data_IF_588664037202
#
_entry.id   IF_588664037202
#
_cell.length_a   1.000
_cell.length_b   1.000
_cell.length_c   1.000
_cell.angle_alpha   90.00
_cell.angle_beta   90.00
_cell.angle_gamma   90.00
#
_symmetry.space_group_name_H-M   'P 1'
#
loop_
_entity.id
_entity.type
_entity.pdbx_description
1 polymer ?
#
# COMPACT_ATOMS: atom_id res chain seq x y z
N UNK A 1 2.37 55.83 29.98
CA UNK A 1 4.02 55.70 28.93
C UNK A 1 3.35 55.27 28.16
N UNK A 2 3.01 55.64 26.63
CA UNK A 2 2.17 55.58 25.38
C UNK A 2 3.68 55.66 24.71
N UNK A 3 4.98 53.92 24.32
CA UNK A 3 6.05 54.05 23.55
C UNK A 3 5.70 54.60 22.49
N UNK A 4 6.37 55.31 21.74
CA UNK A 4 6.86 55.96 20.50
C UNK A 4 6.22 54.29 19.44
N UNK A 5 5.22 54.92 18.16
CA UNK A 5 5.25 54.17 17.48
C UNK A 5 6.26 52.72 17.06
N UNK A 6 7.64 53.52 16.85
CA UNK A 6 8.87 52.65 16.77
C UNK A 6 9.32 51.69 17.30
N UNK A 7 9.10 52.31 18.99
CA UNK A 7 9.05 51.13 19.93
C UNK A 7 8.27 49.90 19.92
N UNK A 8 6.80 50.16 19.86
CA UNK A 8 5.97 49.21 19.35
C UNK A 8 6.06 48.63 18.33
N UNK A 9 6.27 49.07 17.21
CA UNK A 9 6.66 48.00 15.69
C UNK A 9 8.62 46.91 15.83
N UNK A 10 8.83 47.33 17.06
CA UNK A 10 10.51 46.99 17.38
C UNK A 10 9.88 45.53 17.90
N UNK A 11 8.63 45.62 18.64
CA UNK A 11 8.26 44.88 19.57
C UNK A 11 6.70 43.69 18.65
N UNK A 12 6.34 44.12 17.40
CA UNK A 12 5.64 43.38 16.65
C UNK A 12 6.24 42.72 15.80
N UNK A 13 7.60 43.18 15.06
CA UNK A 13 8.07 42.50 13.97
C UNK A 13 8.91 41.15 14.02
N UNK A 14 9.29 41.01 15.06
CA UNK A 14 10.03 39.73 15.41
C UNK A 14 9.26 38.55 15.63
N UNK A 15 7.28 39.09 16.35
CA UNK A 15 6.48 38.37 16.14
C UNK A 15 5.66 38.07 15.38
N UNK A 16 6.11 38.98 14.53
CA UNK A 16 5.00 38.31 13.04
C UNK A 16 6.06 37.65 12.13
N UNK A 17 7.39 37.53 12.34
CA UNK A 17 8.69 36.68 11.51
C UNK A 17 8.19 35.51 12.21
N UNK A 18 8.45 35.29 13.94
CA UNK A 18 7.54 33.97 13.97
C UNK A 18 6.56 33.55 13.63
N UNK A 19 5.57 33.61 13.75
CA UNK A 19 3.83 33.46 13.24
C UNK A 19 4.39 32.90 11.83
N UNK A 20 4.93 33.94 10.98
CA UNK A 20 4.94 33.51 9.39
C UNK A 20 5.63 32.05 9.27
N UNK A 21 7.19 32.33 10.32
CA UNK A 21 7.77 30.70 9.65
C UNK A 21 7.03 29.28 10.66
N UNK A 22 6.32 29.76 11.87
CA UNK A 22 5.29 28.63 12.07
C UNK A 22 4.24 28.08 11.01
N UNK A 23 3.88 29.26 10.31
CA UNK A 23 2.51 28.81 9.48
C UNK A 23 3.34 28.18 8.82
N UNK A 24 4.62 28.51 7.98
CA UNK A 24 5.09 27.70 6.93
C UNK A 24 5.75 26.20 7.38
N UNK A 25 6.13 26.04 8.68
CA UNK A 25 6.68 24.98 9.21
C UNK A 25 4.83 23.79 9.08
N UNK A 26 3.86 24.65 9.69
CA UNK A 26 2.48 23.89 9.35
C UNK A 26 2.13 23.44 8.04
N UNK A 27 2.26 24.21 7.13
CA UNK A 27 1.86 23.94 5.63
C UNK A 27 2.20 22.82 5.06
N UNK A 28 4.00 22.62 5.48
CA UNK A 28 4.95 21.82 5.32
C UNK A 28 4.87 20.51 5.85
N UNK A 29 3.87 20.30 7.25
CA UNK A 29 3.42 19.17 8.00
C UNK A 29 2.48 18.70 7.17
N UNK A 30 1.04 19.85 6.62
CA UNK A 30 0.46 19.55 5.96
C UNK A 30 0.39 19.19 4.59
N UNK A 31 1.12 19.37 4.24
CA UNK A 31 1.89 18.57 2.73
C UNK A 31 2.37 17.11 2.80
N UNK A 32 3.40 16.88 3.21
CA UNK A 32 3.64 15.80 3.52
C UNK A 32 2.95 14.83 4.14
N UNK A 33 1.65 14.98 5.20
CA UNK A 33 0.59 14.00 5.26
C UNK A 33 -0.31 13.76 4.33
N UNK A 34 -0.89 14.69 3.21
CA UNK A 34 -1.61 14.96 2.34
C UNK A 34 -0.92 13.91 1.23
N UNK A 35 0.30 14.07 0.86
CA UNK A 35 1.40 13.11 0.07
C UNK A 35 0.68 12.08 0.27
N UNK A 36 1.53 11.47 1.71
CA UNK A 36 1.37 10.06 2.08
C UNK A 36 0.41 9.67 1.95
N UNK A 37 -1.09 10.32 2.49
CA UNK A 37 -2.91 9.77 1.77
C UNK A 37 -2.48 9.33 0.57
N UNK A 38 -2.32 10.85 -0.48
CA UNK A 38 -2.25 10.18 -1.80
C UNK A 38 -1.51 9.21 -2.65
N UNK A 39 -0.10 9.01 -1.61
CA UNK A 39 0.31 8.02 -2.15
C UNK A 39 -0.03 6.51 -1.86
N UNK A 40 -1.08 6.21 -0.72
CA UNK A 40 -1.15 5.45 0.16
C UNK A 40 -2.18 4.53 -0.85
N UNK A 41 -3.62 5.71 -1.26
CA UNK A 41 -4.18 5.49 -2.09
C UNK A 41 -4.65 5.12 -3.23
N UNK A 42 -3.28 5.69 -4.05
CA UNK A 42 -2.98 5.62 -5.00
C UNK A 42 -2.29 3.76 -5.20
N UNK A 43 -1.17 3.05 -4.36
CA UNK A 43 -0.96 2.02 -4.01
C UNK A 43 -2.13 1.12 -3.68
N UNK A 44 -3.16 1.35 -3.04
CA UNK A 44 -4.48 0.86 -2.64
C UNK A 44 -5.22 0.48 -4.27
N UNK A 45 -5.54 2.10 -5.24
CA UNK A 45 -6.10 1.46 -6.41
C UNK A 45 -5.12 0.80 -7.42
N UNK A 46 -4.07 0.42 -7.13
CA UNK A 46 -3.01 -0.86 -7.88
C UNK A 46 -2.57 0.51 -8.92
N UNK A 47 -2.34 2.00 -8.74
CA UNK A 47 -1.23 2.36 -9.35
C UNK A 47 0.37 2.79 -8.98
N UNK A 48 1.14 2.33 -10.26
CA UNK A 48 2.65 2.33 -10.07
C UNK A 48 2.99 4.14 -10.00
N UNK A 49 2.05 4.93 -10.18
CA UNK A 49 2.89 5.60 -10.25
C UNK A 49 3.30 6.90 -8.84
N UNK A 50 4.79 7.13 -9.10
CA UNK A 50 5.18 8.10 -8.30
C UNK A 50 4.36 9.36 -7.45
N UNK A 51 4.00 9.72 -6.91
CA UNK A 51 3.47 11.02 -6.51
C UNK A 51 4.65 11.95 -5.51
N UNK A 52 4.74 12.94 -6.25
CA UNK A 52 5.42 13.96 -5.75
C UNK A 52 4.96 15.23 -5.18
N UNK A 53 5.65 15.39 -4.48
CA UNK A 53 4.78 17.23 -3.37
C UNK A 53 4.32 17.65 -4.07
N UNK A 54 4.82 18.15 -5.29
CA UNK A 54 4.74 19.05 -6.34
C UNK A 54 3.15 18.83 -6.85
N UNK A 55 2.45 17.34 -7.18
CA UNK A 55 1.46 16.78 -7.63
C UNK A 55 0.26 17.25 -6.73
N UNK A 56 0.50 17.71 -5.09
CA UNK A 56 -0.55 17.62 -3.66
C UNK A 56 -0.34 19.11 -3.42
N UNK A 57 -2.03 19.63 -3.65
CA UNK A 57 -2.17 21.02 -2.92
C UNK A 57 -2.47 21.01 -1.59
N UNK A 58 -2.26 22.04 -0.98
CA UNK A 58 -2.41 21.86 0.79
C UNK A 58 -3.45 22.95 0.94
N UNK A 59 -4.58 22.45 1.22
CA UNK A 59 -5.33 23.68 1.61
C UNK A 59 -4.80 24.62 2.57
N UNK A 60 -4.81 25.81 2.45
CA UNK A 60 -4.26 26.82 3.55
C UNK A 60 -5.13 27.80 4.33
N UNK A 61 -6.23 27.47 3.81
CA UNK A 61 -7.47 28.31 4.42
C UNK A 61 -7.88 27.66 5.44
N UNK A 62 -7.13 26.31 5.71
CA UNK A 62 -7.56 25.90 7.08
C UNK A 62 -6.12 25.18 7.43
N UNK A 63 -5.43 25.73 8.43
CA UNK A 63 -3.73 24.60 8.75
C UNK A 63 -4.00 24.57 10.62
N UNK A 64 -5.45 24.67 11.04
CA UNK A 64 -6.43 24.60 12.37
C UNK A 64 -5.35 23.05 12.88
N UNK A 65 -5.04 22.80 13.93
CA UNK A 65 -4.36 21.71 14.48
C UNK A 65 -5.76 20.50 14.85
N UNK A 66 -7.10 21.06 14.32
CA UNK A 66 -7.93 19.77 14.12
C UNK A 66 -8.02 19.29 13.33
N UNK A 67 -8.11 19.91 12.12
CA UNK A 67 -7.68 19.54 10.76
C UNK A 67 -6.63 18.85 10.77
N UNK A 68 -5.25 19.21 10.69
CA UNK A 68 -4.27 18.26 11.10
C UNK A 68 -4.33 17.10 11.85
N UNK A 69 -5.14 16.95 12.90
CA UNK A 69 -5.12 15.28 13.64
C UNK A 69 -6.11 14.66 13.17
N UNK A 70 -7.16 15.06 12.35
CA UNK A 70 -8.24 14.29 11.58
C UNK A 70 -7.00 13.74 10.19
N UNK A 71 -6.42 14.54 9.64
CA UNK A 71 -5.69 13.89 8.69
C UNK A 71 -4.41 12.92 9.13
N UNK A 72 -4.07 12.97 10.03
CA UNK A 72 -3.23 11.79 11.27
C UNK A 72 -3.82 10.84 11.00
N UNK A 73 -5.28 10.88 11.56
CA UNK A 73 -5.59 9.53 12.02
C UNK A 73 -6.17 8.65 10.98
N UNK A 74 -6.56 9.86 9.69
CA UNK A 74 -7.06 9.00 8.81
C UNK A 74 -5.69 8.55 7.93
N UNK A 75 -4.64 8.93 8.01
CA UNK A 75 -3.14 8.20 7.31
C UNK A 75 -3.36 7.19 7.69
N UNK A 76 -3.23 6.97 9.22
CA UNK A 76 -3.10 5.85 10.23
C UNK A 76 -4.00 4.99 9.92
N UNK A 77 -5.47 5.07 9.53
CA UNK A 77 -6.31 4.29 9.09
C UNK A 77 -5.67 3.63 8.12
N UNK A 78 -5.66 4.29 6.97
CA UNK A 78 -5.23 3.77 5.48
C UNK A 78 -3.70 3.28 5.61
N UNK A 79 -2.95 3.12 6.63
CA UNK A 79 -1.54 2.42 6.83
C UNK A 79 -2.29 1.08 6.92
N UNK A 80 -3.20 0.82 7.96
CA UNK A 80 -3.53 0.23 8.70
C UNK A 80 -4.09 -1.01 7.80
N UNK A 81 -5.07 -0.26 6.86
CA UNK A 81 -6.10 -1.22 5.72
C UNK A 81 -4.76 -1.53 4.79
N UNK A 82 -4.11 -0.99 4.46
CA UNK A 82 -2.73 -1.18 3.20
C UNK A 82 -2.55 -2.76 3.87
N UNK A 83 -2.06 -1.86 4.95
CA UNK A 83 -0.71 -3.17 5.60
C UNK A 83 -1.83 -4.77 5.42
N UNK A 84 -3.50 -4.68 6.36
CA UNK A 84 -4.06 -5.71 6.02
C UNK A 84 -4.09 -6.62 4.64
N UNK A 85 -4.42 -5.80 3.35
CA UNK A 85 -3.97 -6.34 2.16
C UNK A 85 -3.28 -6.80 1.98
N UNK A 86 -2.07 -6.42 2.25
CA UNK A 86 -0.71 -6.86 2.22
C UNK A 86 -0.83 -8.01 2.82
N UNK A 87 -0.88 -8.34 4.16
CA UNK A 87 -1.01 -9.26 4.51
C UNK A 87 -2.00 -10.27 4.08
N UNK A 88 -2.99 -10.24 3.68
CA UNK A 88 -3.99 -11.16 3.70
C UNK A 88 -3.20 -11.78 1.96
N UNK A 89 -3.35 -10.85 1.20
CA UNK A 89 -2.33 -11.05 -0.37
C UNK A 89 -1.04 -12.36 -0.04
N UNK A 90 -0.11 -12.13 1.12
CA UNK A 90 0.53 -12.81 1.48
C UNK A 90 0.27 -14.19 1.57
N UNK A 91 -0.70 -14.27 2.63
CA UNK A 91 -1.07 -15.58 3.24
C UNK A 91 -1.95 -16.11 1.64
N UNK A 92 -2.19 -15.36 0.79
CA UNK A 92 -2.71 -15.83 -0.10
C UNK A 92 -1.82 -16.77 -1.22
N UNK A 93 -0.73 -16.05 -1.40
CA UNK A 93 0.36 -16.61 -2.24
C UNK A 93 1.55 -17.70 -1.41
N UNK A 94 1.41 -18.15 -0.21
CA UNK A 94 1.60 -18.70 0.75
C UNK A 94 0.98 -20.20 0.70
N UNK A 95 -0.66 -19.92 0.87
CA UNK A 95 -1.59 -21.29 -0.04
C UNK A 95 -0.88 -21.79 -1.62
N UNK A 96 -1.28 -20.51 -2.31
CA UNK A 96 -0.72 -20.81 -3.91
C UNK A 96 0.47 -21.58 -3.69
N UNK A 97 1.65 -21.38 -3.30
CA UNK A 97 2.65 -22.02 -3.18
C UNK A 97 2.69 -23.27 -2.66
N UNK A 98 2.19 -23.42 -1.52
CA UNK A 98 1.68 -24.95 -1.01
C UNK A 98 1.46 -25.44 -1.90
N UNK A 99 -0.03 -24.97 -2.85
CA UNK A 99 -0.60 -26.18 -3.34
C UNK A 99 0.00 -26.55 -4.86
N UNK A 100 0.97 -25.80 -5.34
CA UNK A 100 2.32 -25.97 -6.34
C UNK A 100 3.42 -27.10 -5.51
N UNK A 101 3.76 -27.04 -4.46
CA UNK A 101 4.82 -27.82 -3.99
C UNK A 101 3.67 -29.14 -4.08
N UNK A 102 2.70 -29.17 -3.64
CA UNK A 102 1.84 -30.65 -3.00
C UNK A 102 2.03 -31.45 -4.46
N UNK A 103 1.55 -30.27 -5.53
CA UNK A 103 1.69 -30.78 -7.18
C UNK A 103 2.35 -31.36 -7.50
N UNK A 104 3.96 -30.68 -7.35
CA UNK A 104 5.02 -31.01 -7.91
C UNK A 104 5.20 -32.36 -7.05
N UNK A 105 5.54 -32.83 -5.88
CA UNK A 105 5.08 -34.11 -5.12
C UNK A 105 4.99 -34.85 -5.75
N UNK A 106 3.34 -34.97 -6.31
CA UNK A 106 2.48 -35.47 -6.59
C UNK A 106 2.95 -36.09 -7.83
N UNK A 107 3.23 -34.99 -9.08
CA UNK A 107 3.53 -35.70 -10.54
C UNK A 107 4.89 -36.21 -9.98
N UNK A 108 6.00 -36.01 -9.63
CA UNK A 108 7.21 -36.88 -9.71
C UNK A 108 6.85 -38.32 -8.72
N UNK A 109 5.54 -38.65 -7.90
CA UNK A 109 5.46 -39.79 -7.65
C UNK A 109 4.74 -40.76 -8.70
N UNK A 110 3.78 -39.98 -9.40
CA UNK A 110 3.27 -40.39 -10.92
C UNK A 110 3.89 -40.42 -11.84
N UNK A 111 5.43 -39.96 -12.32
CA UNK A 111 5.83 -39.58 -13.35
C UNK A 111 5.03 -38.73 -14.67
N UNK A 112 4.19 -37.61 -14.06
CA UNK A 112 3.36 -36.69 -14.74
C UNK A 112 4.04 -35.65 -14.85
N UNK A 113 3.55 -34.85 -15.94
CA UNK A 113 4.35 -33.50 -16.24
C UNK A 113 3.84 -32.26 -15.54
N UNK A 114 4.23 -32.23 -14.51
CA UNK A 114 4.38 -30.97 -13.71
C UNK A 114 4.03 -29.39 -14.53
N UNK A 115 4.68 -29.23 -15.19
CA UNK A 115 4.82 -27.99 -16.29
C UNK A 115 3.49 -28.08 -17.04
N UNK A 116 3.22 -28.51 -17.61
CA UNK A 116 1.63 -29.14 -18.73
C UNK A 116 0.62 -28.95 -17.42
N UNK A 117 0.84 -29.62 -16.50
CA UNK A 117 -0.58 -29.42 -15.21
C UNK A 117 -0.65 -28.11 -14.47
N UNK A 118 0.42 -27.10 -14.47
CA UNK A 118 0.48 -26.34 -13.77
C UNK A 118 -0.03 -24.97 -15.08
N UNK A 119 0.35 -25.10 -16.57
CA UNK A 119 -0.12 -24.31 -16.70
C UNK A 119 -1.27 -24.48 -17.20
N UNK A 120 -2.20 -25.55 -17.09
CA UNK A 120 -3.67 -26.33 -17.50
C UNK A 120 -4.07 -25.13 -16.31
N UNK A 121 -3.88 -24.91 -15.42
CA UNK A 121 -4.56 -24.23 -14.01
C UNK A 121 -4.45 -22.59 -14.06
N UNK A 122 -3.12 -22.50 -14.59
CA UNK A 122 -2.65 -20.87 -15.13
C UNK A 122 -1.54 -20.45 -15.71
N UNK A 123 -1.72 -20.60 -17.15
CA UNK A 123 -0.18 -20.01 -17.90
C UNK A 123 0.44 -19.18 -16.91
N UNK A 124 0.20 -18.02 -16.30
CA UNK A 124 0.96 -16.89 -15.40
C UNK A 124 1.83 -17.74 -14.24
N UNK A 125 1.48 -19.60 -13.51
CA UNK A 125 1.74 -19.80 -12.67
C UNK A 125 3.09 -20.34 -13.09
N UNK A 126 3.11 -21.22 -14.44
CA UNK A 126 3.76 -21.77 -15.62
C UNK A 126 5.13 -20.99 -15.21
N UNK A 127 5.09 -19.53 -15.60
CA UNK A 127 5.87 -18.45 -15.56
C UNK A 127 6.61 -18.15 -14.68
N UNK A 128 5.66 -18.19 -13.29
CA UNK A 128 6.47 -17.35 -12.36
C UNK A 128 7.16 -18.94 -11.22
N UNK A 129 8.77 -18.50 -12.05
CA UNK A 129 9.66 -18.38 -11.38
C UNK A 129 10.37 -16.87 -10.90
N UNK A 130 10.01 -16.06 -11.22
CA UNK A 130 10.13 -14.39 -11.07
C UNK A 130 9.51 -13.72 -10.15
N UNK A 131 8.52 -14.07 -9.48
CA UNK A 131 8.16 -13.27 -8.16
C UNK A 131 7.08 -12.04 -8.36
N UNK A 132 6.43 -11.80 -9.76
CA UNK A 132 5.50 -10.72 -10.20
C UNK A 132 4.58 -11.25 -10.25
N UNK A 133 3.46 -11.70 -9.98
CA UNK A 133 1.96 -12.18 -10.20
C UNK A 133 1.27 -11.24 -10.01
N UNK A 134 0.69 -10.64 -11.18
CA UNK A 134 -0.48 -9.96 -11.67
C UNK A 134 -2.00 -10.53 -11.12
N UNK A 135 -2.75 -10.12 -10.11
CA UNK A 135 -3.47 -10.34 -9.23
C UNK A 135 -4.08 -11.96 -9.42
N UNK A 136 -3.56 -12.83 -8.50
CA UNK A 136 -4.21 -14.29 -7.85
C UNK A 136 -5.03 -13.64 -7.61
N UNK A 137 -6.02 -14.05 -8.01
CA UNK A 137 -7.85 -14.42 -7.78
C UNK A 137 -8.08 -16.03 -6.98
N UNK A 138 -9.57 -16.19 -6.15
CA UNK A 138 -9.70 -16.73 -5.44
C UNK A 138 -10.03 -18.11 -6.12
N UNK A 139 -10.16 -18.13 -7.82
CA UNK A 139 -10.55 -18.96 -8.62
C UNK A 139 -9.27 -19.60 -8.90
N UNK A 140 -7.76 -19.12 -8.65
CA UNK A 140 -6.76 -19.97 -9.39
C UNK A 140 -6.66 -20.89 -7.69
N UNK A 141 -6.77 -19.99 -6.74
CA UNK A 141 -6.71 -20.85 -5.45
C UNK A 141 -7.31 -22.55 -5.91
N UNK A 142 -8.45 -21.94 -5.84
CA UNK A 142 -10.07 -22.99 -5.83
C UNK A 142 -8.94 -24.30 -6.91
N UNK A 143 -8.69 -23.73 -8.28
CA UNK A 143 -8.56 -24.50 -9.37
C UNK A 143 -7.09 -25.90 -8.98
N UNK A 144 -6.43 -25.41 -8.19
CA UNK A 144 -5.11 -25.87 -7.72
C UNK A 144 -5.28 -26.79 -6.66
N UNK A 145 -6.59 -26.53 -6.10
CA UNK A 145 -7.39 -27.31 -4.69
C UNK A 145 -7.50 -28.39 -4.93
N UNK A 146 -8.39 -28.13 -6.03
CA UNK A 146 -9.10 -29.35 -7.23
C UNK A 146 -7.95 -30.43 -7.85
N UNK A 147 -7.04 -29.42 -8.55
CA UNK A 147 -6.21 -30.62 -9.25
C UNK A 147 -5.29 -31.05 -8.19
N UNK A 148 -5.03 -30.83 -6.68
CA UNK A 148 -4.22 -31.37 -5.83
C UNK A 148 -5.38 -32.56 -5.32
N UNK A 149 -6.82 -32.39 -4.95
CA UNK A 149 -7.44 -33.27 -4.79
C UNK A 149 -7.30 -34.96 -6.25
N UNK A 150 -7.90 -34.37 -6.85
CA UNK A 150 -7.51 -35.21 -8.39
C UNK A 150 -6.57 -35.96 -8.23
N UNK A 151 -5.09 -35.19 -7.71
CA UNK A 151 -3.83 -36.31 -8.35
C UNK A 151 -4.02 -37.30 -7.09
N UNK A 152 -4.37 -37.18 -5.84
CA UNK A 152 -4.34 -37.82 -4.60
C UNK A 152 -5.38 -38.70 -4.50
N UNK A 153 -6.57 -38.72 -5.23
CA UNK A 153 -7.49 -40.10 -5.71
C UNK A 153 -6.47 -41.33 -6.62
N UNK A 154 -6.38 -39.97 -8.13
CA UNK A 154 -5.52 -41.05 -8.86
C UNK A 154 -4.10 -41.92 -8.26
N UNK A 155 -4.22 -41.40 -7.28
CA UNK A 155 -2.83 -42.23 -6.17
C UNK A 155 -3.30 -43.33 -5.60
N UNK A 156 -4.51 -43.27 -5.36
CA UNK A 156 -5.15 -44.70 -4.44
C UNK A 156 -5.44 -46.07 -5.63
#
# INVERSE_FOLDING_TARGET
MKGTLKKKLAIIDPVLKDIQTKKHERIQEFLNIETQITTICAEIAGNDKVISPTDVQVNEQDLTAKRLAELKSHLQELKSYLQELKSETNLLLQRVNSYISAIYELTIFMSLDFKKIIANINPSLANHLNGQSKSICNEILANLKSEVNSLKQLKQ
#
